data_IF_074810433091
#
_entry.id   IF_074810433091
#
_cell.length_a   1.000
_cell.length_b   1.000
_cell.length_c   1.000
_cell.angle_alpha   90.00
_cell.angle_beta   90.00
_cell.angle_gamma   90.00
#
_symmetry.space_group_name_H-M   'P 1'
#
loop_
_entity.id
_entity.type
_entity.pdbx_description
1 polymer ?
#
# COMPACT_ATOMS: atom_id res chain seq x y z
N UNK A 1 -3.03 10.54 -4.63
CA UNK A 1 -2.29 10.31 -3.26
C UNK A 1 -3.19 9.99 -2.38
N UNK A 2 -3.98 10.36 -1.79
CA UNK A 2 -4.89 10.36 -0.89
C UNK A 2 -5.79 8.98 -0.88
N UNK A 3 -6.29 8.51 -1.69
CA UNK A 3 -6.72 7.39 -1.40
C UNK A 3 -6.27 6.27 -1.03
N UNK A 4 -4.54 5.62 -1.70
CA UNK A 4 -3.83 4.88 -1.74
C UNK A 4 -3.41 4.83 -0.07
N UNK A 5 -3.51 5.81 0.56
CA UNK A 5 -3.37 6.33 1.94
C UNK A 5 -4.45 5.67 2.92
N UNK A 6 -5.46 5.93 2.46
CA UNK A 6 -6.80 5.30 3.08
C UNK A 6 -6.64 3.53 3.34
N UNK A 7 -6.50 3.17 1.88
CA UNK A 7 -6.53 1.77 1.73
C UNK A 7 -5.63 0.82 3.03
N UNK A 8 -4.24 2.02 3.35
CA UNK A 8 -3.35 1.53 4.38
C UNK A 8 -4.06 0.70 5.80
N UNK A 9 -5.47 1.77 5.98
CA UNK A 9 -6.11 1.17 7.48
C UNK A 9 -6.88 -0.04 6.95
N UNK A 10 -7.56 -0.31 5.91
CA UNK A 10 -8.42 -1.18 5.29
C UNK A 10 -7.68 -2.70 5.30
N UNK A 11 -6.31 -2.19 4.71
CA UNK A 11 -5.51 -3.59 4.94
C UNK A 11 -4.77 -4.11 6.46
N UNK A 12 -4.48 -3.00 7.14
CA UNK A 12 -4.22 -3.14 8.70
C UNK A 12 -5.06 -3.96 10.15
N UNK A 13 -6.90 -3.37 9.57
CA UNK A 13 -7.91 -4.39 10.28
C UNK A 13 -7.91 -5.72 9.66
N UNK A 14 -7.70 -5.57 8.38
CA UNK A 14 -7.64 -7.17 7.71
C UNK A 14 -6.29 -7.97 8.28
N UNK A 15 -5.49 -7.63 8.79
CA UNK A 15 -4.29 -8.02 9.26
C UNK A 15 -4.44 -8.25 10.77
N UNK A 16 -5.64 -7.68 11.82
CA UNK A 16 -5.89 -7.99 12.83
C UNK A 16 -6.51 -8.80 13.07
N UNK A 17 -7.56 -9.05 11.58
CA UNK A 17 -8.35 -10.08 12.15
C UNK A 17 -7.12 -11.62 11.60
N UNK A 18 -6.78 -11.44 11.18
CA UNK A 18 -5.24 -12.74 10.54
C UNK A 18 -3.99 -12.79 11.66
N UNK A 19 -4.23 -12.15 12.32
CA UNK A 19 -3.33 -12.18 13.54
C UNK A 19 -4.26 -12.65 14.87
N UNK A 20 -5.61 -12.45 14.87
CA UNK A 20 -6.12 -12.89 15.98
C UNK A 20 -7.33 -14.25 15.54
N UNK A 21 -7.55 -14.69 14.52
CA UNK A 21 -7.88 -15.88 14.29
C UNK A 21 -7.48 -16.45 12.99
N UNK A 22 -7.58 -18.06 12.97
CA UNK A 22 -7.05 -18.56 12.19
C UNK A 22 -7.76 -17.95 10.94
N UNK A 23 -7.24 -18.66 9.55
CA UNK A 23 -8.10 -17.84 8.48
C UNK A 23 -7.59 -19.07 7.20
N UNK A 24 -8.91 -19.54 6.73
CA UNK A 24 -8.95 -20.63 5.56
C UNK A 24 -8.99 -19.98 4.44
N UNK A 25 -7.73 -19.41 3.63
CA UNK A 25 -7.45 -19.38 2.57
C UNK A 25 -8.34 -20.07 1.19
N UNK A 26 -8.45 -21.00 1.71
CA UNK A 26 -9.26 -22.29 0.48
C UNK A 26 -10.91 -21.90 0.49
N UNK A 27 -11.31 -21.03 1.63
CA UNK A 27 -12.41 -20.85 1.41
C UNK A 27 -13.17 -19.03 1.39
N UNK A 28 -13.28 -19.15 -0.79
CA UNK A 28 -13.93 -17.85 -0.37
C UNK A 28 -14.55 -16.76 -0.05
N UNK A 29 -14.90 -17.15 1.10
CA UNK A 29 -16.06 -16.34 1.73
C UNK A 29 -15.13 -15.69 3.41
N UNK A 30 -14.45 -14.79 2.83
CA UNK A 30 -14.17 -13.76 4.31
C UNK A 30 -15.51 -13.69 5.53
N UNK A 31 -15.87 -14.09 5.48
CA UNK A 31 -17.15 -14.06 6.41
C UNK A 31 -17.41 -14.84 7.49
N UNK A 32 -17.21 -15.88 6.95
CA UNK A 32 -17.18 -17.19 8.50
C UNK A 32 -16.44 -17.27 9.29
N UNK A 33 -16.60 -16.74 10.23
CA UNK A 33 -15.46 -16.60 11.91
C UNK A 33 -15.18 -18.33 11.65
N UNK A 34 -13.76 -17.82 11.68
CA UNK A 34 -12.92 -19.06 11.86
C UNK A 34 -12.51 -18.91 13.23
N UNK A 35 -11.94 -19.81 14.02
CA UNK A 35 -11.90 -20.57 15.12
C UNK A 35 -10.52 -19.03 15.82
N UNK A 36 -10.70 -18.84 17.10
CA UNK A 36 -9.79 -18.10 17.72
C UNK A 36 -8.43 -18.37 17.32
N UNK A 37 -7.35 -17.59 17.27
CA UNK A 37 -5.98 -18.19 16.88
C UNK A 37 -5.23 -18.92 18.29
N UNK A 38 -4.94 -20.04 18.84
CA UNK A 38 -4.39 -20.68 19.91
C UNK A 38 -3.21 -19.50 20.11
N UNK A 39 -3.01 -19.38 21.51
CA UNK A 39 -1.93 -18.70 22.37
C UNK A 39 -0.95 -19.27 21.99
N UNK A 40 -0.17 -20.75 21.80
CA UNK A 40 0.77 -21.49 21.80
C UNK A 40 0.73 -21.89 20.63
N UNK A 41 2.26 -22.00 20.01
CA UNK A 41 2.32 -23.14 18.90
C UNK A 41 3.23 -22.17 17.79
N UNK A 42 3.67 -22.95 16.47
CA UNK A 42 4.35 -22.28 15.82
C UNK A 42 3.48 -21.18 14.85
N UNK A 43 2.10 -20.93 15.34
CA UNK A 43 1.59 -19.92 14.58
C UNK A 43 0.36 -19.62 15.16
N UNK A 44 1.31 -19.27 16.71
CA UNK A 44 0.15 -19.46 17.80
C UNK A 44 0.17 -17.60 18.09
N UNK A 45 -0.67 -16.87 18.76
CA UNK A 45 -0.74 -15.56 18.73
C UNK A 45 0.44 -15.12 19.54
N UNK A 46 1.21 -15.86 20.32
CA UNK A 46 1.80 -15.01 21.17
C UNK A 46 2.88 -15.14 20.32
N UNK A 47 3.37 -16.02 19.30
CA UNK A 47 4.56 -15.74 18.21
C UNK A 47 4.60 -14.51 17.73
N UNK A 48 3.01 -14.54 17.03
CA UNK A 48 2.65 -13.25 16.09
C UNK A 48 3.26 -11.63 16.86
N UNK A 49 2.71 -11.89 18.45
CA UNK A 49 2.97 -10.45 19.22
C UNK A 49 4.53 -10.04 19.35
N UNK A 50 5.10 -11.03 19.30
CA UNK A 50 6.11 -11.40 19.42
C UNK A 50 7.08 -10.71 17.88
N UNK A 51 6.92 -11.06 17.08
CA UNK A 51 7.00 -10.74 15.71
C UNK A 51 7.07 -9.26 15.72
N UNK A 52 5.38 -8.72 15.94
CA UNK A 52 5.21 -7.63 16.14
C UNK A 52 6.13 -6.59 16.59
N UNK A 53 6.33 -7.23 18.14
CA UNK A 53 6.99 -6.27 19.12
C UNK A 53 8.20 -5.97 18.67
N UNK A 54 9.21 -7.24 17.58
CA UNK A 54 10.51 -7.26 17.56
C UNK A 54 10.33 -6.12 16.10
N UNK A 55 9.46 -6.02 15.63
CA UNK A 55 9.41 -5.27 14.51
C UNK A 55 9.35 -3.07 14.50
N UNK A 56 8.77 -3.52 15.64
CA UNK A 56 8.53 -2.35 16.62
C UNK A 56 9.64 -1.31 16.94
N UNK A 57 10.06 -2.76 17.63
CA UNK A 57 11.26 -2.11 18.28
C UNK A 57 12.61 -1.97 17.37
N UNK A 58 13.06 -2.95 16.19
CA UNK A 58 13.62 -2.96 15.43
C UNK A 58 13.70 -2.01 13.75
N UNK A 59 12.36 -1.38 13.72
CA UNK A 59 12.14 -0.61 12.83
C UNK A 59 11.89 0.90 13.39
N UNK A 60 12.06 1.46 15.25
CA UNK A 60 11.54 2.13 15.39
C UNK A 60 11.62 3.46 15.36
N UNK A 61 10.77 4.17 15.54
CA UNK A 61 10.85 5.89 15.36
C UNK A 61 11.85 6.16 13.67
N UNK A 62 11.04 6.07 12.96
CA UNK A 62 11.81 6.66 11.42
C UNK A 62 11.92 8.22 11.21
N UNK A 63 13.02 8.82 12.72
CA UNK A 63 13.39 10.15 12.83
C UNK A 63 14.64 9.92 12.03
N UNK A 64 14.58 9.71 10.70
CA UNK A 64 15.43 10.20 9.77
C UNK A 64 15.02 12.20 9.45
N UNK A 65 15.51 12.60 10.63
CA UNK A 65 15.86 14.02 10.36
C UNK A 65 17.43 14.32 10.75
N UNK A 66 18.24 13.87 9.66
CA UNK A 66 19.74 14.27 9.93
C UNK A 66 19.45 15.89 9.95
N UNK A 67 19.47 16.33 10.76
CA UNK A 67 19.82 17.89 11.17
C UNK A 67 19.54 17.97 12.87
N UNK A 68 20.53 18.46 13.29
CA UNK A 68 20.21 18.93 14.97
C UNK A 68 19.50 18.51 15.79
N UNK A 69 21.09 16.98 16.52
CA UNK A 69 21.27 16.61 17.56
C UNK A 69 22.60 16.25 17.82
N UNK A 70 23.32 16.98 17.74
CA UNK A 70 24.89 16.88 17.69
C UNK A 70 25.00 17.44 19.08
N UNK A 71 24.85 17.50 19.81
CA UNK A 71 25.56 17.71 21.22
C UNK A 71 24.97 16.95 22.55
N UNK A 72 26.05 16.10 23.03
CA UNK A 72 25.90 15.33 24.17
C UNK A 72 25.47 14.02 23.92
N UNK A 73 25.93 12.51 23.39
CA UNK A 73 25.42 11.31 24.05
C UNK A 73 26.65 10.28 24.34
N UNK A 74 27.15 10.19 25.52
CA UNK A 74 28.01 8.95 26.10
C UNK A 74 28.58 7.86 25.04
N UNK A 75 29.67 7.45 25.48
CA UNK A 75 30.30 6.45 24.68
C UNK A 75 29.45 4.89 24.74
N UNK A 76 28.48 4.85 25.36
CA UNK A 76 27.98 3.32 25.36
C UNK A 76 26.71 3.19 24.82
N UNK A 77 25.91 4.74 24.26
CA UNK A 77 25.23 4.63 23.29
C UNK A 77 25.54 4.42 22.23
N UNK A 78 26.84 5.16 21.42
CA UNK A 78 27.71 4.59 20.10
C UNK A 78 27.17 3.15 19.89
N UNK A 79 28.08 2.15 20.82
CA UNK A 79 28.55 0.85 20.63
C UNK A 79 26.89 0.27 20.23
N UNK A 80 25.77 0.12 21.00
CA UNK A 80 24.40 -0.04 20.74
C UNK A 80 23.89 0.68 19.65
N UNK A 81 23.90 2.08 19.41
CA UNK A 81 23.71 2.15 17.67
C UNK A 81 24.78 1.54 16.51
N UNK A 82 26.16 1.05 17.20
CA UNK A 82 26.50 1.21 15.50
C UNK A 82 26.18 -0.62 15.39
N UNK A 83 25.79 -1.13 16.50
CA UNK A 83 25.18 -2.78 16.49
C UNK A 83 23.97 -2.67 15.82
N UNK A 84 23.05 -1.50 16.46
CA UNK A 84 21.65 -1.41 15.80
C UNK A 84 21.95 -0.99 14.27
N UNK A 85 22.78 -0.32 13.85
CA UNK A 85 23.26 0.30 12.01
C UNK A 85 23.51 -0.94 11.65
N UNK A 86 23.92 -1.85 12.03
CA UNK A 86 24.75 -2.89 10.63
C UNK A 86 22.74 -4.24 11.10
N UNK A 87 22.87 -3.67 12.23
CA UNK A 87 20.96 -4.65 12.20
C UNK A 87 20.08 -4.21 11.23
N UNK A 88 20.07 -2.31 11.02
CA UNK A 88 19.12 -1.41 10.52
C UNK A 88 19.58 -1.73 9.06
N UNK A 89 20.92 -2.57 8.92
CA UNK A 89 20.74 -2.60 7.06
C UNK A 89 20.31 -4.03 6.60
N UNK A 90 19.32 -4.59 7.02
CA UNK A 90 18.46 -5.73 6.64
C UNK A 90 17.30 -5.57 7.27
N UNK A 91 16.30 -5.71 6.46
CA UNK A 91 15.10 -4.81 6.81
C UNK A 91 14.50 -5.84 7.33
N UNK A 92 14.04 -5.50 8.83
CA UNK A 92 13.57 -6.66 9.83
C UNK A 92 11.87 -7.18 9.56
N UNK A 93 11.42 -6.60 8.58
CA UNK A 93 10.38 -7.28 7.84
C UNK A 93 11.19 -8.39 7.17
N UNK A 94 11.96 -8.70 6.50
CA UNK A 94 12.71 -9.65 5.98
C UNK A 94 13.36 -10.98 7.08
N UNK A 95 13.49 -10.05 8.15
CA UNK A 95 13.92 -11.10 8.80
C UNK A 95 12.69 -12.25 9.62
N UNK A 96 11.91 -11.19 9.87
CA UNK A 96 10.76 -11.90 10.08
C UNK A 96 10.26 -12.74 8.61
N UNK A 97 10.09 -12.48 7.83
CA UNK A 97 9.79 -13.11 6.52
C UNK A 97 10.76 -14.20 6.34
N UNK A 98 11.66 -14.50 6.74
CA UNK A 98 12.47 -15.57 6.79
C UNK A 98 12.21 -16.48 7.73
N UNK A 99 12.45 -16.45 9.15
CA UNK A 99 11.81 -16.51 10.53
C UNK A 99 10.05 -17.46 9.68
N UNK A 100 9.43 -16.99 8.89
CA UNK A 100 7.93 -17.36 8.77
C UNK A 100 8.76 -18.25 7.61
N UNK A 101 9.40 -18.17 6.76
CA UNK A 101 9.65 -19.52 5.46
C UNK A 101 10.25 -20.78 6.53
N UNK A 102 10.95 -20.81 7.57
CA UNK A 102 11.65 -21.80 8.47
C UNK A 102 10.73 -22.68 9.10
N UNK A 103 9.72 -21.34 9.77
CA UNK A 103 8.83 -22.02 10.27
C UNK A 103 7.46 -23.04 9.55
N UNK A 104 7.42 -22.80 8.16
CA UNK A 104 7.09 -23.91 7.08
C UNK A 104 7.33 -25.04 7.35
N UNK A 105 8.84 -25.31 7.14
CA UNK A 105 9.36 -26.27 7.12
C UNK A 105 9.24 -27.60 8.01
N UNK A 106 9.79 -26.81 9.74
CA UNK A 106 9.13 -27.29 10.84
C UNK A 106 7.77 -27.60 11.22
N UNK A 107 6.67 -27.10 10.59
CA UNK A 107 5.16 -27.14 10.93
C UNK A 107 4.75 -28.23 9.55
N UNK A 108 5.60 -28.43 8.54
CA UNK A 108 5.08 -29.02 7.73
C UNK A 108 6.42 -30.02 6.97
N UNK A 109 7.38 -30.58 8.01
CA UNK A 109 8.53 -31.67 7.42
C UNK A 109 8.03 -32.36 6.30
N UNK A 110 7.04 -32.84 6.15
CA UNK A 110 6.35 -33.52 4.90
C UNK A 110 6.96 -32.21 3.27
N UNK A 111 7.27 -31.30 3.28
CA UNK A 111 7.40 -30.62 2.25
C UNK A 111 8.65 -31.28 1.87
N UNK A 112 9.67 -31.41 2.75
CA UNK A 112 11.04 -32.02 1.97
C UNK A 112 10.79 -33.06 1.49
N UNK A 113 9.80 -34.13 1.67
CA UNK A 113 9.86 -35.53 0.62
C UNK A 113 8.84 -35.32 -0.43
N UNK A 114 8.51 -33.78 -0.16
CA UNK A 114 7.47 -34.00 -1.71
C UNK A 114 7.50 -33.07 -2.42
N UNK A 115 8.89 -32.27 -2.29
CA UNK A 115 8.57 -31.19 -3.18
C UNK A 115 9.21 -31.81 -4.72
N UNK A 116 8.80 -31.60 -6.15
CA UNK A 116 8.87 -32.01 -6.90
C UNK A 116 9.11 -30.84 -7.76
N UNK A 117 10.44 -30.87 -8.44
CA UNK A 117 10.59 -29.84 -9.37
C UNK A 117 10.34 -29.92 -10.70
N UNK A 118 10.10 -28.83 -11.38
CA UNK A 118 9.65 -28.76 -12.62
C UNK A 118 8.58 -28.07 -12.76
N UNK A 119 8.11 -26.87 -13.63
CA UNK A 119 6.83 -25.74 -14.04
C UNK A 119 5.64 -26.08 -13.64
N UNK A 120 4.61 -25.84 -13.33
CA UNK A 120 3.42 -26.07 -13.32
C UNK A 120 2.60 -26.37 -14.17
N UNK A 121 1.76 -27.19 -15.10
CA UNK A 121 1.59 -28.04 -15.78
C UNK A 121 0.66 -26.15 -16.20
N UNK A 122 1.09 -26.09 -17.52
CA UNK A 122 0.74 -24.28 -18.36
C UNK A 122 -0.69 -24.80 -19.05
N UNK A 123 -1.68 -24.25 -18.57
CA UNK A 123 -3.23 -24.00 -18.59
C UNK A 123 -3.50 -22.68 -19.22
N UNK A 124 -4.29 -22.72 -20.74
CA UNK A 124 -4.95 -21.24 -20.83
C UNK A 124 -6.64 -20.95 -20.36
N UNK A 125 -6.89 -20.29 -19.52
CA UNK A 125 -8.06 -20.35 -19.05
C UNK A 125 -8.87 -19.75 -20.26
N UNK A 126 -10.25 -19.98 -20.21
CA UNK A 126 -11.43 -20.00 -20.93
C UNK A 126 -12.42 -18.86 -20.37
N UNK A 127 -12.17 -17.59 -20.74
CA UNK A 127 -12.73 -16.26 -20.32
C UNK A 127 -14.42 -16.58 -20.59
N UNK A 128 -15.19 -16.40 -19.97
CA UNK A 128 -16.71 -16.68 -20.18
C UNK A 128 -17.35 -15.12 -20.50
N UNK A 129 -18.28 -15.25 -21.14
CA UNK A 129 -19.33 -13.75 -21.04
C UNK A 129 -19.49 -13.60 -19.74
N UNK A 130 -20.35 -14.30 -18.57
CA UNK A 130 -20.63 -13.87 -17.36
C UNK A 130 -19.15 -13.86 -16.10
N UNK A 131 -17.81 -14.21 -16.89
CA UNK A 131 -17.26 -13.95 -15.61
C UNK A 131 -16.37 -12.64 -16.15
N UNK A 132 -16.48 -12.16 -17.91
CA UNK A 132 -16.24 -10.80 -18.01
C UNK A 132 -17.62 -9.49 -17.00
N UNK A 133 -18.37 -9.92 -17.26
CA UNK A 133 -19.41 -9.08 -16.28
C UNK A 133 -19.40 -8.68 -15.34
N UNK A 134 -19.26 -10.00 -14.26
CA UNK A 134 -18.60 -9.89 -12.70
C UNK A 134 -17.37 -9.81 -13.10
N UNK A 135 -16.18 -9.84 -13.39
CA UNK A 135 -15.03 -9.42 -13.36
C UNK A 135 -14.94 -7.80 -13.73
N UNK A 136 -16.02 -7.16 -14.37
CA UNK A 136 -16.08 -5.53 -14.89
C UNK A 136 -16.91 -5.05 -13.67
N UNK A 137 -17.96 -5.50 -12.90
CA UNK A 137 -18.53 -4.99 -12.56
C UNK A 137 -18.05 -4.74 -10.93
N UNK A 138 -17.87 -6.17 -10.42
CA UNK A 138 -17.52 -6.36 -8.95
C UNK A 138 -15.35 -6.20 -9.04
N UNK A 139 -15.48 -6.69 -9.94
CA UNK A 139 -13.40 -6.27 -10.24
C UNK A 139 -13.06 -4.86 -10.68
N UNK A 140 -13.27 -4.22 -12.04
CA UNK A 140 -12.90 -3.59 -12.61
C UNK A 140 -13.24 -1.97 -12.37
N UNK A 141 -14.29 -1.57 -12.43
CA UNK A 141 -15.03 -0.71 -11.70
C UNK A 141 -14.73 -0.23 -10.28
N UNK A 142 -14.24 -1.00 -8.96
CA UNK A 142 -13.92 -0.69 -7.97
C UNK A 142 -12.39 -0.20 -7.92
N UNK A 143 -11.67 -1.05 -8.82
CA UNK A 143 -10.35 -1.23 -8.86
C UNK A 143 -9.74 -0.29 -9.90
N UNK A 144 -10.59 0.36 -10.74
CA UNK A 144 -9.77 1.82 -11.53
C UNK A 144 -9.95 2.79 -10.60
N UNK A 145 -10.23 3.32 -9.99
CA UNK A 145 -9.32 4.96 -8.75
C UNK A 145 -8.40 4.05 -8.30
N UNK A 146 -8.35 2.66 -7.45
CA UNK A 146 -6.98 2.32 -7.12
C UNK A 146 -6.15 2.07 -7.76
N UNK A 147 -5.92 1.49 -9.07
CA UNK A 147 -5.11 1.27 -9.76
C UNK A 147 -4.02 2.76 -10.41
N UNK A 148 -5.16 3.50 -10.72
CA UNK A 148 -4.61 4.47 -11.55
C UNK A 148 -4.05 5.71 -10.26
N UNK A 149 -4.20 5.28 -9.33
CA UNK A 149 -3.40 6.59 -8.46
C UNK A 149 -2.70 5.61 -8.12
N UNK A 150 -2.83 4.41 -7.11
CA UNK A 150 -1.73 3.52 -6.59
C UNK A 150 -0.17 3.23 -7.75
N UNK A 151 -0.81 2.85 -8.43
CA UNK A 151 0.03 2.22 -10.35
C UNK A 151 0.63 2.68 -11.13
N UNK A 152 -0.56 3.99 -11.05
CA UNK A 152 0.17 5.02 -12.24
C UNK A 152 0.54 6.45 -11.88
N UNK A 153 -0.28 7.27 -11.47
CA UNK A 153 0.13 8.58 -10.66
C UNK A 153 1.46 8.40 -9.59
N UNK A 154 1.27 7.53 -8.47
CA UNK A 154 1.90 7.46 -7.63
C UNK A 154 3.11 7.36 -7.94
N UNK A 155 3.23 6.39 -8.82
CA UNK A 155 4.33 5.61 -9.58
C UNK A 155 5.22 6.86 -10.36
N UNK A 156 4.34 7.49 -11.08
CA UNK A 156 4.84 8.78 -12.03
C UNK A 156 5.73 9.72 -11.33
N UNK A 157 5.20 9.91 -10.68
CA UNK A 157 5.56 11.26 -9.40
C UNK A 157 6.66 10.47 -8.20
N UNK A 158 6.92 9.49 -7.57
CA UNK A 158 8.10 9.00 -7.17
C UNK A 158 9.36 8.64 -8.43
N UNK A 159 8.66 8.44 -9.24
CA UNK A 159 10.17 7.88 -10.24
C UNK A 159 10.62 9.48 -10.68
N UNK A 160 9.80 10.72 -10.70
CA UNK A 160 10.61 11.59 -10.40
C UNK A 160 11.18 12.16 -9.81
N UNK A 161 10.59 12.44 -8.71
CA UNK A 161 11.14 12.58 -7.15
C UNK A 161 12.55 11.69 -7.44
N UNK A 162 12.44 10.53 -7.63
CA UNK A 162 14.26 9.45 -7.20
C UNK A 162 14.68 9.41 -8.36
N UNK A 163 14.50 9.73 -9.92
CA UNK A 163 15.56 9.70 -10.99
C UNK A 163 15.02 11.25 -11.61
N UNK A 164 15.38 12.37 -11.01
CA UNK A 164 14.95 13.89 -11.58
C UNK A 164 15.49 13.49 -13.49
N UNK A 165 14.78 14.76 -13.92
CA UNK A 165 15.01 14.12 -15.70
C UNK A 165 14.44 13.26 -16.33
N UNK A 166 13.63 12.34 -15.72
CA UNK A 166 13.76 10.93 -16.56
C UNK A 166 11.63 10.60 -15.94
N UNK A 167 11.04 11.82 -16.00
CA UNK A 167 9.69 12.00 -16.02
C UNK A 167 8.95 10.78 -17.02
N UNK A 168 8.08 10.29 -15.81
CA UNK A 168 7.41 9.11 -16.75
C UNK A 168 6.23 9.48 -17.54
N UNK A 169 5.80 9.21 -18.30
CA UNK A 169 4.43 9.56 -19.05
C UNK A 169 3.31 8.89 -17.89
N UNK A 170 2.33 8.94 -17.56
CA UNK A 170 1.23 8.24 -16.84
C UNK A 170 0.70 7.33 -18.23
N UNK A 171 0.62 7.84 -19.43
CA UNK A 171 0.01 7.57 -20.30
C UNK A 171 0.40 5.77 -20.28
N UNK A 172 1.82 5.84 -20.68
CA UNK A 172 3.00 4.70 -20.86
C UNK A 172 2.68 3.80 -19.99
N UNK A 173 2.61 4.54 -18.92
CA UNK A 173 2.79 3.53 -17.89
C UNK A 173 1.14 2.92 -17.52
N UNK A 174 0.48 3.62 -17.96
CA UNK A 174 -1.13 3.04 -18.52
C UNK A 174 -1.44 1.52 -19.01
N UNK A 175 -0.65 2.48 -20.44
CA UNK A 175 -0.68 1.21 -21.71
C UNK A 175 -0.06 -0.26 -20.63
N UNK A 176 1.11 0.06 -20.35
CA UNK A 176 2.01 -1.39 -20.08
C UNK A 176 1.55 -2.03 -18.55
N UNK A 177 0.77 -1.32 -17.74
CA UNK A 177 -0.19 -2.10 -16.86
C UNK A 177 -1.46 -2.31 -17.47
N UNK A 178 -2.37 -2.36 -18.68
CA UNK A 178 -3.23 -2.63 -19.08
C UNK A 178 -3.09 -3.74 -20.00
N UNK A 179 -1.61 -3.97 -20.61
CA UNK A 179 -1.09 -4.86 -21.23
C UNK A 179 -1.00 -6.00 -20.78
N UNK A 180 0.26 -5.45 -19.40
CA UNK A 180 0.42 -6.83 -18.60
C UNK A 180 -1.01 -7.46 -17.93
N UNK A 181 -1.80 -7.10 -17.47
CA UNK A 181 -3.03 -7.82 -17.27
C UNK A 181 -3.95 -8.30 -17.98
N UNK A 182 -3.94 -7.76 -19.27
CA UNK A 182 -4.88 -8.41 -20.37
C UNK A 182 -4.12 -9.35 -21.01
N UNK A 183 -2.52 -10.10 -20.94
CA UNK A 183 -1.95 -10.83 -21.53
C UNK A 183 -2.07 -12.17 -20.13
N UNK A 184 -1.62 -11.83 -19.20
CA UNK A 184 -1.60 -12.46 -17.82
C UNK A 184 -3.15 -13.07 -17.30
N UNK A 185 -4.08 -12.46 -17.58
CA UNK A 185 -5.03 -12.92 -17.16
C UNK A 185 -5.25 -14.59 -17.89
N UNK A 186 -4.98 -14.54 -19.20
CA UNK A 186 -5.16 -16.06 -19.62
C UNK A 186 -4.79 -17.26 -19.50
N UNK A 187 -3.49 -16.71 -18.44
CA UNK A 187 -2.85 -17.74 -17.95
C UNK A 187 -2.84 -18.08 -16.03
N UNK A 188 -4.45 -17.00 -15.66
CA UNK A 188 -4.65 -17.28 -14.63
C UNK A 188 -3.67 -16.79 -13.83
N UNK A 189 -3.20 -15.16 -14.07
CA UNK A 189 -2.32 -14.23 -13.43
C UNK A 189 -2.70 -13.78 -12.81
N UNK A 190 -2.42 -13.45 -11.03
CA UNK A 190 -3.27 -12.41 -10.67
C UNK A 190 -3.33 -11.19 -11.14
N UNK A 191 -3.87 -10.06 -10.88
CA UNK A 191 -4.04 -8.68 -11.45
C UNK A 191 -2.26 -8.16 -11.00
N UNK A 192 -1.94 -7.58 -11.69
CA UNK A 192 -0.43 -6.93 -11.52
C UNK A 192 -0.17 -5.70 -11.90
N UNK A 193 0.77 -4.98 -11.03
CA UNK A 193 0.65 -3.42 -11.89
C UNK A 193 2.25 -2.68 -11.33
N UNK A 194 2.55 -1.52 -12.25
CA UNK A 194 3.60 -1.01 -11.42
C UNK A 194 3.31 -0.56 -9.97
N UNK A 195 4.37 -1.12 -9.02
CA UNK A 195 4.26 -0.96 -7.50
C UNK A 195 4.97 0.48 -7.19
N UNK A 196 4.45 1.44 -6.74
CA UNK A 196 5.56 2.57 -5.93
C UNK A 196 5.98 2.58 -4.85
N UNK A 197 5.74 1.58 -4.27
CA UNK A 197 6.44 0.93 -2.87
C UNK A 197 7.44 0.36 -3.16
N UNK A 198 7.13 -1.03 -4.26
CA UNK A 198 8.38 -2.02 -5.09
C UNK A 198 9.53 -0.65 -6.09
N UNK A 199 9.22 0.16 -6.55
CA UNK A 199 10.46 1.03 -6.97
C UNK A 199 10.78 1.72 -5.47
N UNK A 200 10.18 2.18 -4.75
CA UNK A 200 10.98 2.90 -3.60
C UNK A 200 12.04 1.79 -2.74
N UNK A 201 11.54 0.77 -2.36
CA UNK A 201 12.20 -0.48 -2.36
C UNK A 201 13.60 -0.42 -2.76
N UNK A 202 12.80 -0.70 -4.08
CA UNK A 202 14.86 -1.10 -5.21
C UNK A 202 15.54 0.07 -4.96
N UNK A 203 14.93 1.32 -4.61
CA UNK A 203 15.54 2.44 -4.60
C UNK A 203 16.70 2.75 -3.05
N UNK A 204 15.69 2.38 -2.23
CA UNK A 204 16.02 1.80 -0.76
C UNK A 204 17.44 1.55 -0.30
N UNK A 205 17.03 0.02 -1.26
CA UNK A 205 18.27 -0.99 -1.72
C UNK A 205 19.17 -0.86 -2.25
N UNK A 206 19.33 0.69 -2.85
CA UNK A 206 20.58 0.87 -3.80
C UNK A 206 20.45 0.46 -5.28
N UNK A 207 19.14 0.30 -5.89
CA UNK A 207 18.72 0.12 -7.10
C UNK A 207 18.51 1.24 -7.65
N UNK A 208 19.60 1.21 -9.07
CA UNK A 208 19.38 2.26 -10.02
C UNK A 208 19.46 2.87 -11.14
N UNK A 209 18.65 1.24 -11.61
CA UNK A 209 18.76 0.94 -13.01
C UNK A 209 17.26 0.04 -12.92
N UNK A 210 16.65 -0.36 -14.34
CA UNK A 210 15.85 -1.21 -14.38
C UNK A 210 16.25 -2.50 -14.41
N UNK A 211 17.77 -3.00 -14.12
CA UNK A 211 17.91 -4.13 -14.02
C UNK A 211 18.13 -4.71 -13.18
N UNK A 212 18.26 -4.06 -11.73
CA UNK A 212 17.44 -4.51 -10.49
C UNK A 212 16.05 -5.39 -10.37
N UNK A 213 14.51 -4.82 -11.27
CA UNK A 213 14.23 -5.23 -11.67
C UNK A 213 13.84 -6.74 -12.56
N UNK A 214 14.87 -6.71 -13.07
CA UNK A 214 14.87 -7.71 -14.33
C UNK A 214 15.43 -8.41 -13.27
N UNK A 215 16.61 -8.74 -12.67
CA UNK A 215 17.08 -9.59 -11.77
C UNK A 215 15.87 -9.80 -11.06
N UNK A 216 15.55 -9.24 -10.04
CA UNK A 216 14.10 -9.56 -9.38
C UNK A 216 13.06 -10.56 -9.87
N UNK A 217 12.36 -10.46 -11.54
CA UNK A 217 11.96 -10.88 -12.29
C UNK A 217 12.75 -12.00 -12.49
N UNK A 218 13.73 -12.25 -13.05
CA UNK A 218 14.19 -13.44 -13.37
C UNK A 218 14.62 -14.84 -12.42
N UNK A 219 14.83 -13.84 -10.89
CA UNK A 219 14.87 -14.74 -10.17
C UNK A 219 13.60 -15.31 -9.60
N UNK A 220 12.51 -15.01 -9.46
CA UNK A 220 10.83 -15.31 -9.44
C UNK A 220 10.63 -16.11 -10.76
N UNK A 221 11.01 -16.31 -11.64
CA UNK A 221 10.61 -17.16 -12.71
C UNK A 221 11.38 -18.20 -12.74
N UNK A 222 13.03 -18.24 -12.34
CA UNK A 222 13.65 -19.35 -11.92
C UNK A 222 12.67 -20.01 -10.99
N UNK A 223 12.91 -19.67 -9.61
CA UNK A 223 12.20 -20.32 -8.44
C UNK A 223 10.57 -20.56 -9.09
N UNK A 224 9.75 -19.99 -10.07
CA UNK A 224 8.76 -20.58 -10.43
C UNK A 224 8.29 -21.76 -11.61
N UNK A 225 9.46 -21.80 -12.43
CA UNK A 225 9.82 -23.14 -13.08
C UNK A 225 10.92 -23.76 -12.58
N UNK A 226 11.36 -23.92 -11.53
CA UNK A 226 11.90 -24.98 -11.03
C UNK A 226 11.37 -25.26 -9.87
N UNK A 227 9.95 -24.61 -8.76
CA UNK A 227 9.38 -25.52 -7.72
C UNK A 227 7.82 -25.13 -8.24
N UNK A 228 7.64 -25.02 -9.30
CA UNK A 228 6.41 -25.17 -9.77
C UNK A 228 4.86 -24.76 -8.45
N UNK A 229 4.08 -25.74 -8.66
CA UNK A 229 2.93 -26.22 -7.57
C UNK A 229 3.49 -26.53 -6.34
N UNK A 230 5.04 -27.20 -5.98
CA UNK A 230 5.98 -27.22 -4.25
C UNK A 230 5.78 -25.97 -4.06
N UNK A 231 6.21 -25.05 -4.66
CA UNK A 231 6.16 -23.44 -3.88
C UNK A 231 5.21 -23.40 -3.36
N UNK A 232 3.59 -23.39 -4.17
CA UNK A 232 2.28 -23.21 -3.42
C UNK A 232 2.11 -23.88 -2.19
N UNK A 233 2.53 -25.14 -2.08
CA UNK A 233 2.43 -25.88 -0.86
C UNK A 233 3.35 -25.23 0.37
N UNK A 234 4.51 -24.50 -0.16
CA UNK A 234 5.78 -24.16 1.22
C UNK A 234 5.00 -22.89 1.44
N UNK A 235 4.06 -21.94 0.13
CA UNK A 235 3.85 -21.03 1.12
C UNK A 235 2.43 -21.12 1.39
N UNK A 236 1.46 -22.38 1.56
CA UNK A 236 0.50 -22.39 2.29
C UNK A 236 0.33 -22.77 3.64
N UNK A 237 1.65 -23.54 3.98
CA UNK A 237 1.97 -23.73 5.34
C UNK A 237 2.38 -22.50 5.98
N UNK A 238 2.69 -21.43 5.46
CA UNK A 238 3.28 -19.91 5.86
C UNK A 238 2.57 -19.50 7.25
N UNK A 239 2.64 -18.97 8.14
CA UNK A 239 2.30 -19.08 9.31
C UNK A 239 1.32 -17.55 9.27
N UNK A 240 0.20 -17.83 9.00
CA UNK A 240 -1.08 -17.05 8.80
C UNK A 240 -0.33 -15.88 9.75
N UNK A 241 -0.30 -16.17 11.24
CA UNK A 241 0.04 -14.70 12.56
C UNK A 241 0.74 -13.87 12.21
N UNK A 242 2.19 -14.20 11.57
CA UNK A 242 3.43 -14.09 11.10
C UNK A 242 2.78 -12.83 9.54
N UNK A 243 2.00 -13.76 8.94
CA UNK A 243 1.78 -12.98 7.34
C UNK A 243 0.61 -12.15 8.06
N UNK A 244 -0.01 -12.44 9.05
CA UNK A 244 -0.74 -10.77 9.59
C UNK A 244 0.12 -9.89 10.30
N UNK A 245 1.03 -9.91 10.78
CA UNK A 245 2.04 -8.80 11.45
C UNK A 245 2.46 -8.25 10.27
N UNK A 246 3.10 -9.05 9.35
CA UNK A 246 3.97 -8.41 8.32
C UNK A 246 2.78 -7.17 7.32
N UNK A 247 1.48 -7.24 7.05
CA UNK A 247 0.23 -6.77 6.57
C UNK A 247 0.29 -5.56 7.45
N UNK A 248 -0.15 -6.00 8.93
CA UNK A 248 -0.18 -4.44 9.71
C UNK A 248 0.59 -3.92 9.28
N UNK A 249 2.04 -4.03 9.75
CA UNK A 249 2.88 -3.32 9.59
C UNK A 249 2.92 -2.20 8.25
N UNK A 250 2.84 -2.86 7.07
CA UNK A 250 2.84 -2.42 5.77
C UNK A 250 1.49 -1.45 5.69
N UNK A 251 0.59 -2.15 6.52
CA UNK A 251 -1.14 -1.18 6.67
C UNK A 251 -0.58 0.03 6.95
N UNK A 252 0.14 -0.28 8.49
CA UNK A 252 -0.13 1.34 9.21
C UNK A 252 1.42 2.74 8.81
N UNK A 253 2.26 1.67 8.03
CA UNK A 253 3.26 2.36 7.20
C UNK A 253 2.76 3.63 6.00
N UNK A 254 1.48 2.38 5.14
CA UNK A 254 0.76 3.34 4.22
C UNK A 254 -0.08 4.52 4.69
N UNK A 255 -0.60 4.10 6.01
CA UNK A 255 -1.64 4.86 6.48
C UNK A 255 -0.66 6.11 7.36
N UNK A 256 0.47 5.91 7.57
CA UNK A 256 1.20 7.07 8.36
C UNK A 256 1.10 8.11 7.34
N UNK A 257 1.43 7.80 5.90
CA UNK A 257 1.64 8.44 5.17
C UNK A 257 0.66 9.43 4.79
N UNK A 258 -0.20 9.44 5.20
CA UNK A 258 -1.37 10.09 5.50
C UNK A 258 -1.13 11.78 6.80
N UNK A 259 -0.50 11.89 7.33
CA UNK A 259 0.04 12.75 7.91
C UNK A 259 0.93 13.61 7.23
N UNK A 260 1.00 13.28 5.80
CA UNK A 260 1.72 14.77 5.15
C UNK A 260 0.52 14.67 3.78
N UNK A 261 -0.48 15.61 4.49
CA UNK A 261 -2.01 16.62 3.77
C UNK A 261 -1.11 17.65 4.00
N UNK A 262 -1.89 18.91 3.35
CA UNK A 262 -0.97 20.30 2.81
C UNK A 262 -2.06 21.09 3.61
N UNK A 263 -3.69 20.46 3.50
CA UNK A 263 -4.10 21.68 4.10
C UNK A 263 -5.45 20.80 4.74
N UNK A 264 -6.10 21.66 5.87
CA UNK A 264 -7.37 21.15 7.00
C UNK A 264 -8.28 20.53 5.91
N UNK A 265 -8.58 21.27 5.07
CA UNK A 265 -9.49 20.72 3.77
C UNK A 265 -9.53 19.02 3.07
N UNK A 266 -8.29 19.17 2.44
CA UNK A 266 -7.50 17.44 1.95
C UNK A 266 -7.56 16.89 3.30
N UNK A 267 -7.48 16.71 4.63
CA UNK A 267 -7.09 16.03 5.48
C UNK A 267 -9.08 15.88 5.95
N UNK A 268 -9.54 16.41 5.57
CA UNK A 268 -10.83 16.28 6.06
C UNK A 268 -12.13 15.73 5.01
N UNK A 269 -11.79 15.72 3.50
CA UNK A 269 -11.46 15.09 2.92
C UNK A 269 -11.48 13.47 2.93
N UNK A 270 -10.33 13.42 3.14
CA UNK A 270 -9.52 12.46 3.48
C UNK A 270 -9.94 11.52 4.38
N UNK A 271 -10.44 12.08 5.64
CA UNK A 271 -10.73 10.94 7.09
C UNK A 271 -12.22 11.04 6.40
N UNK A 272 -13.45 11.51 5.74
CA UNK A 272 -14.09 11.39 5.24
C UNK A 272 -14.17 10.06 4.10
N UNK A 273 -13.53 10.14 3.37
CA UNK A 273 -13.05 8.84 2.75
C UNK A 273 -12.83 7.61 2.93
N UNK A 274 -12.01 7.85 4.58
CA UNK A 274 -11.46 6.86 4.96
C UNK A 274 -12.55 5.78 5.64
N UNK A 275 -13.22 6.98 6.46
CA UNK A 275 -14.55 6.50 7.41
C UNK A 275 -15.52 5.67 6.53
N UNK A 276 -15.80 6.31 5.65
CA UNK A 276 -17.08 5.88 4.24
C UNK A 276 -16.29 4.47 3.83
N UNK A 277 -15.07 4.42 3.15
CA UNK A 277 -14.47 2.83 2.73
C UNK A 277 -14.55 2.05 3.54
N UNK A 278 -13.90 1.94 5.39
CA UNK A 278 -14.26 1.37 6.04
C UNK A 278 -15.50 0.96 6.99
N UNK A 279 -16.47 1.55 6.83
CA UNK A 279 -17.77 1.16 7.35
C UNK A 279 -18.35 0.65 6.35
N UNK A 280 -18.47 0.74 4.47
CA UNK A 280 -18.84 0.65 3.94
C UNK A 280 -18.35 -1.24 3.29
N UNK A 281 -17.42 -1.38 3.95
CA UNK A 281 -16.33 -2.43 3.27
C UNK A 281 -16.09 -2.08 1.48
N UNK A 282 -16.00 -1.02 1.26
CA UNK A 282 -15.73 -0.48 -0.15
C UNK A 282 -14.96 0.43 -0.42
N UNK A 283 -13.83 0.41 -0.84
CA UNK A 283 -13.54 0.88 -1.61
C UNK A 283 -14.23 2.31 -2.12
N UNK A 284 -14.18 1.43 -3.37
CA UNK A 284 -15.59 2.63 -4.07
C UNK A 284 -16.31 3.48 -3.32
N UNK A 285 -17.01 3.02 -2.56
CA UNK A 285 -18.35 4.02 -1.79
C UNK A 285 -17.37 5.10 -0.92
N UNK A 286 -16.08 5.22 -0.48
CA UNK A 286 -15.38 5.71 -0.03
C UNK A 286 -14.87 6.91 -0.70
N UNK A 287 -14.15 6.43 -2.31
CA UNK A 287 -13.67 7.33 -3.30
C UNK A 287 -15.05 7.96 -3.93
N UNK A 288 -16.07 7.56 -4.28
CA UNK A 288 -16.99 8.14 -4.71
C UNK A 288 -17.51 9.56 -3.71
N UNK A 289 -17.51 9.21 -2.37
CA UNK A 289 -18.26 10.21 -1.54
C UNK A 289 -17.21 11.37 -1.20
N UNK A 290 -15.28 11.25 -1.02
CA UNK A 290 -14.78 11.64 -1.26
C UNK A 290 -14.80 12.62 -2.27
N UNK A 291 -14.80 12.42 -3.78
CA UNK A 291 -15.11 13.23 -4.67
C UNK A 291 -16.04 14.27 -4.54
N UNK A 292 -17.07 13.62 -4.27
CA UNK A 292 -18.97 14.63 -3.93
C UNK A 292 -18.43 15.82 -2.68
N UNK A 293 -17.68 15.25 -1.42
CA UNK A 293 -17.38 16.55 -0.76
C UNK A 293 -16.11 16.93 -1.71
N UNK A 294 -15.28 16.84 -1.96
CA UNK A 294 -14.87 17.53 -2.57
C UNK A 294 -15.04 18.85 -3.55
N UNK A 295 -15.70 18.21 -4.53
CA UNK A 295 -16.34 19.16 -5.50
C UNK A 295 -17.31 20.15 -4.77
N UNK A 296 -18.19 19.70 -3.49
CA UNK A 296 -18.90 20.46 -2.35
C UNK A 296 -18.27 21.38 -2.05
N UNK A 297 -17.23 21.66 -1.43
CA UNK A 297 -16.25 22.50 -0.85
C UNK A 297 -15.41 22.94 -1.99
N UNK A 298 -14.74 22.79 -3.08
CA UNK A 298 -14.53 23.85 -3.79
C UNK A 298 -15.16 24.40 -4.28
N UNK A 299 -16.99 24.00 -4.64
CA UNK A 299 -18.19 25.30 -5.19
C UNK A 299 -18.00 26.06 -3.97
N UNK A 300 -17.73 25.88 -2.46
CA UNK A 300 -18.30 27.08 -1.38
C UNK A 300 -16.93 27.85 -2.06
N UNK A 301 -16.02 27.18 -2.09
CA UNK A 301 -14.93 28.84 -2.31
C UNK A 301 -14.73 29.82 -3.91
N UNK A 302 -15.61 29.15 -4.58
CA UNK A 302 -16.14 30.14 -5.88
C UNK A 302 -17.50 30.78 -5.88
N UNK A 303 -17.62 31.14 -5.02
CA UNK A 303 -18.85 32.03 -4.53
C UNK A 303 -18.44 32.85 -3.44
N UNK A 304 -17.68 33.40 -3.36
CA UNK A 304 -17.20 34.38 -3.02
C UNK A 304 -16.36 35.45 -4.24
N UNK A 305 -16.24 35.38 -5.17
CA UNK A 305 -15.26 36.16 -6.30
C UNK A 305 -15.95 36.79 -7.43
N UNK A 306 -16.95 35.93 -7.71
CA UNK A 306 -17.88 36.26 -9.51
C UNK A 306 -19.29 36.94 -9.32
N UNK A 307 -19.79 36.86 -8.20
CA UNK A 307 -21.14 37.41 -8.11
C UNK A 307 -21.17 39.41 -8.22
N UNK A 308 -21.23 39.92 -9.20
CA UNK A 308 -21.21 41.21 -9.20
C UNK A 308 -22.73 42.06 -8.86
N UNK A 309 -23.69 40.95 -8.21
CA UNK A 309 -25.19 41.39 -7.52
C UNK A 309 -25.08 42.16 -6.19
N UNK A 310 -23.85 42.39 -5.61
CA UNK A 310 -23.83 42.84 -4.13
C UNK A 310 -22.73 43.41 -3.86
N UNK A 311 -23.19 44.54 -5.30
CA UNK A 311 -22.02 46.04 -5.11
C UNK A 311 -23.00 46.75 -4.41
N UNK A 312 -23.14 46.62 -3.07
CA UNK A 312 -23.97 48.06 -2.43
C UNK A 312 -23.60 49.44 -3.15
N UNK A 313 -24.89 49.90 -3.89
CA UNK A 313 -25.07 50.96 -3.29
C UNK A 313 -24.17 52.31 -3.08
N UNK A 314 -23.43 52.58 -2.39
CA UNK A 314 -22.89 54.04 -1.65
C UNK A 314 -23.45 54.93 -2.09
N UNK A 315 -24.57 55.71 -1.58
CA UNK A 315 -24.92 56.54 -1.78
C UNK A 315 -23.48 57.44 -2.08
N UNK A 316 -23.17 59.13 -3.24
CA UNK A 316 -23.01 59.64 -2.49
C UNK A 316 -23.24 60.64 -1.41
N UNK A 317 -22.00 60.84 -0.48
CA UNK A 317 -22.49 62.04 0.68
C UNK A 317 -21.77 63.10 0.21
N UNK A 318 -22.53 64.17 0.05
CA UNK A 318 -22.50 65.35 -0.27
C UNK A 318 -21.42 66.25 0.49
N UNK A 319 -20.01 66.26 0.10
CA UNK A 319 -19.28 66.79 1.03
C UNK A 319 -17.79 66.73 0.14
N UNK A 320 -18.27 67.88 -0.82
CA UNK A 320 -16.72 68.29 -1.28
C UNK A 320 -16.72 69.21 -2.16
N UNK A 321 -18.27 70.13 -2.21
CA UNK A 321 -17.98 71.58 -2.94
C UNK A 321 -17.86 72.19 -1.98
N UNK A 322 -16.38 72.72 -1.45
CA UNK A 322 -16.02 74.19 -0.76
C UNK A 322 -14.66 74.33 -1.29
N UNK A 323 -14.19 73.74 -2.09
CA UNK A 323 -12.64 74.02 -2.70
C UNK A 323 -12.13 74.27 -3.61
N UNK A 324 -12.92 75.27 -4.80
CA UNK A 324 -12.22 75.72 -5.72
C UNK A 324 -13.56 76.71 -6.24
N UNK A 325 -13.66 78.05 -5.83
CA UNK A 325 -13.63 79.16 -6.72
C UNK A 325 -12.92 80.26 -6.47
N UNK A 326 -12.73 81.35 -7.12
CA UNK A 326 -12.84 81.77 -7.98
C UNK A 326 -11.40 82.14 -9.09
#
# INVERSE_FOLDING_TARGET
MNFTRINGLAFAFSAIKYIRYNQDFTKTTATKTTDPRPWLGLDGLVLALVCLLFLILATGDGSGNESDARLVLTTRRRRVQRRLRILSSVPSALIVFLLGLILCFIRDPTIFSDIKLGPSRFHVLKITWDDFKVGFVRGAVPQIPLSVLNSVIAVCKLSGDLFPGTELSATKVSVSVGVMNLVGCWFGAMPVCHGAGGLAGQYRFGGRSGLSVVFLGLGKLVLGLLFGNSFVRILSSFPVGILGVLLLFAGIELAMASRDMNSKEESFVMLVCAAVSLTGSSAALGFGCGIVLYLVLKLREMDFSGFPFFRSKSEPTAEDESLINP
#
